data_IF_436625830927
#
_entry.id   IF_436625830927
#
_cell.length_a   1.000
_cell.length_b   1.000
_cell.length_c   1.000
_cell.angle_alpha   90.00
_cell.angle_beta   90.00
_cell.angle_gamma   90.00
#
_symmetry.space_group_name_H-M   'P 1'
#
loop_
_entity.id
_entity.type
_entity.pdbx_description
1 polymer ?
#
# COMPACT_ATOMS: atom_id res chain seq x y z
N UNK A 1 8.20 7.88 19.90
CA UNK A 1 8.27 6.99 18.61
C UNK A 1 8.66 7.75 17.57
N UNK A 2 9.17 6.67 16.98
CA UNK A 2 9.69 7.58 15.67
C UNK A 2 8.34 7.23 14.33
N UNK A 3 8.36 7.99 13.48
CA UNK A 3 7.07 7.80 12.65
C UNK A 3 7.79 8.33 11.23
N UNK A 4 7.25 7.39 10.22
CA UNK A 4 7.96 7.16 8.84
C UNK A 4 7.25 8.13 8.44
N UNK A 5 5.69 8.51 8.75
CA UNK A 5 5.31 9.56 7.69
C UNK A 5 4.38 10.70 8.74
N UNK A 6 4.19 11.60 8.84
CA UNK A 6 3.62 12.51 9.65
C UNK A 6 2.48 13.67 8.66
N UNK A 7 1.48 13.84 8.84
CA UNK A 7 0.88 14.61 7.92
C UNK A 7 0.25 16.03 8.94
N UNK A 8 0.48 16.96 8.61
CA UNK A 8 -0.12 18.34 9.09
C UNK A 8 -1.59 18.93 8.26
N UNK A 9 -2.31 18.98 8.75
CA UNK A 9 -3.50 19.82 8.34
C UNK A 9 -3.71 19.91 6.97
N UNK A 10 -3.98 18.76 6.20
CA UNK A 10 -3.58 18.14 4.96
C UNK A 10 -5.27 18.39 4.68
N UNK A 11 -5.43 19.08 3.27
CA UNK A 11 -6.81 19.15 2.76
C UNK A 11 -6.76 18.63 1.65
N UNK A 12 -8.00 17.99 1.29
CA UNK A 12 -8.38 17.89 -0.57
C UNK A 12 -9.47 17.50 -0.53
N UNK A 13 -9.69 18.34 -2.00
CA UNK A 13 -11.58 18.72 -2.12
C UNK A 13 -11.45 18.56 -3.16
N UNK A 14 -12.48 18.18 -3.91
CA UNK A 14 -13.29 17.56 -4.91
C UNK A 14 -14.57 18.41 -5.21
N UNK A 15 -14.35 19.54 -6.48
CA UNK A 15 -16.20 20.28 -6.94
C UNK A 15 -16.73 20.99 -5.42
N UNK A 16 -15.98 21.15 -4.75
CA UNK A 16 -15.83 21.83 -3.32
C UNK A 16 -16.41 21.00 -2.04
N UNK A 17 -16.39 19.65 -2.57
CA UNK A 17 -16.91 18.31 -1.13
C UNK A 17 -15.70 18.36 -0.72
N UNK A 18 -15.02 18.24 0.33
CA UNK A 18 -13.49 18.40 1.22
C UNK A 18 -13.25 16.49 1.16
N UNK A 19 -12.49 15.63 0.58
CA UNK A 19 -12.69 14.22 0.96
C UNK A 19 -10.95 14.33 2.22
N UNK A 20 -10.38 15.26 2.40
CA UNK A 20 -10.07 15.56 3.16
C UNK A 20 -9.62 16.48 3.78
N UNK A 21 -10.54 16.96 5.51
CA UNK A 21 -10.67 18.20 5.70
C UNK A 21 -9.79 18.27 7.21
N UNK A 22 -8.52 19.39 7.17
CA UNK A 22 -7.57 19.55 8.32
C UNK A 22 -7.11 18.37 8.61
N UNK A 23 -6.86 16.80 7.63
CA UNK A 23 -6.19 15.95 8.35
C UNK A 23 -4.66 16.26 8.92
N UNK A 24 -4.68 15.64 10.14
CA UNK A 24 -3.52 15.48 11.08
C UNK A 24 -3.46 14.15 11.70
N UNK A 25 -2.40 13.44 11.16
CA UNK A 25 -2.03 11.84 11.89
C UNK A 25 -0.43 11.67 11.28
N UNK A 26 -0.26 10.54 12.15
CA UNK A 26 1.23 10.13 11.92
C UNK A 26 1.12 8.59 11.61
N UNK A 27 1.72 7.73 11.21
CA UNK A 27 2.22 6.43 10.81
C UNK A 27 3.47 5.86 11.53
N UNK A 28 3.73 4.84 12.75
CA UNK A 28 4.91 4.78 13.12
C UNK A 28 5.60 4.07 12.70
N UNK A 29 7.07 4.18 12.44
CA UNK A 29 7.84 3.52 12.01
C UNK A 29 8.26 2.01 12.01
N UNK A 30 8.25 0.91 11.09
CA UNK A 30 8.44 -0.72 11.96
C UNK A 30 7.11 -0.80 12.04
N UNK A 31 5.84 -0.38 11.86
CA UNK A 31 4.93 -0.65 12.30
C UNK A 31 3.77 -1.72 11.04
N UNK A 32 3.07 -2.24 10.89
CA UNK A 32 1.53 -2.31 10.78
C UNK A 32 0.38 -1.28 11.21
N UNK A 33 0.21 -0.05 10.21
CA UNK A 33 -0.74 1.03 10.99
C UNK A 33 -2.03 0.15 9.52
N UNK A 34 -3.16 -0.26 10.26
CA UNK A 34 -4.84 -0.31 9.45
C UNK A 34 -5.20 1.05 9.66
N UNK A 35 -5.77 1.41 8.08
CA UNK A 35 -6.29 2.63 7.79
C UNK A 35 -7.90 2.41 7.72
N UNK A 36 -8.64 2.64 8.88
CA UNK A 36 -10.28 1.98 8.38
C UNK A 36 -11.45 3.25 8.52
N UNK A 37 -12.29 2.84 7.74
CA UNK A 37 -13.12 3.62 8.23
C UNK A 37 -14.47 3.23 6.82
N UNK A 38 -15.73 4.23 6.70
CA UNK A 38 -16.59 3.26 5.76
C UNK A 38 -16.13 4.05 4.37
N UNK A 39 -16.70 3.37 3.43
CA UNK A 39 -16.44 4.10 2.01
C UNK A 39 -16.92 5.28 1.90
N UNK A 40 -16.15 6.55 1.54
CA UNK A 40 -16.26 7.94 0.98
C UNK A 40 -15.60 8.73 2.05
N UNK A 41 -14.58 7.75 3.43
CA UNK A 41 -14.11 8.93 4.44
C UNK A 41 -13.10 9.13 4.38
N UNK A 42 -12.23 9.10 2.90
CA UNK A 42 -10.67 9.74 2.19
C UNK A 42 -10.34 8.74 2.66
N UNK A 43 -9.89 7.40 3.06
CA UNK A 43 -8.74 6.43 3.12
C UNK A 43 -7.58 6.82 1.45
N UNK A 44 -8.50 5.92 0.44
CA UNK A 44 -8.24 6.32 -0.94
C UNK A 44 -7.62 7.53 -1.64
N UNK A 45 -8.36 8.56 -0.86
CA UNK A 45 -7.37 10.10 -1.20
C UNK A 45 -6.66 10.45 -0.62
N UNK A 46 -6.42 10.14 0.95
CA UNK A 46 -5.32 9.94 1.90
C UNK A 46 -4.30 9.17 0.94
N UNK A 47 -3.97 8.27 0.61
CA UNK A 47 -3.43 7.20 -0.19
C UNK A 47 -2.60 7.58 -1.18
N UNK A 48 -3.81 8.62 -2.39
CA UNK A 48 -3.08 9.31 -3.12
C UNK A 48 -2.36 10.21 -2.97
N UNK A 49 -2.81 11.18 -2.10
CA UNK A 49 -2.11 11.77 -1.93
C UNK A 49 -0.54 12.24 -1.20
N UNK A 50 -0.14 10.89 -0.93
CA UNK A 50 1.00 10.45 -0.07
C UNK A 50 1.97 9.63 -1.28
N UNK A 51 0.84 9.06 -2.24
CA UNK A 51 1.50 8.77 -3.29
C UNK A 51 1.79 9.84 -4.70
N UNK A 52 1.46 11.01 -4.39
CA UNK A 52 1.40 11.75 -5.31
C UNK A 52 1.02 11.88 -6.49
N UNK A 53 -0.50 10.55 -6.39
CA UNK A 53 -1.38 11.12 -7.24
C UNK A 53 -2.20 11.85 -7.44
N UNK A 54 -2.53 12.52 -6.41
CA UNK A 54 -3.47 13.76 -5.85
C UNK A 54 -2.43 14.89 -5.60
N UNK A 55 -2.80 15.95 -5.31
CA UNK A 55 -2.18 17.06 -5.03
C UNK A 55 -3.22 17.74 -4.11
N UNK A 56 -2.51 17.73 -2.78
CA UNK A 56 -3.57 18.44 -1.70
C UNK A 56 -3.55 20.12 -1.78
N UNK A 57 -4.79 20.30 -1.47
CA UNK A 57 -4.70 22.05 -1.38
C UNK A 57 -3.87 22.78 -0.10
N UNK A 58 -4.01 21.91 0.72
CA UNK A 58 -3.03 22.33 1.83
C UNK A 58 -2.68 21.25 2.61
N UNK A 59 -1.52 22.20 3.82
CA UNK A 59 -0.92 20.47 4.68
C UNK A 59 0.19 20.83 4.42
N UNK A 60 0.97 20.18 4.76
CA UNK A 60 2.47 19.51 5.13
C UNK A 60 2.60 17.67 5.23
N UNK A 61 3.25 17.40 4.08
CA UNK A 61 3.47 15.73 4.85
C UNK A 61 4.97 15.43 4.93
N UNK A 62 5.34 15.09 5.93
CA UNK A 62 7.10 14.60 6.19
C UNK A 62 7.01 12.96 6.37
N UNK A 63 8.09 12.71 5.42
CA UNK A 63 8.13 11.46 5.05
C UNK A 63 9.75 10.92 5.39
N UNK A 64 10.34 10.47 6.52
CA UNK A 64 11.22 10.06 7.09
C UNK A 64 12.27 11.67 6.99
N UNK A 65 11.86 12.67 7.70
CA UNK A 65 11.90 13.70 8.37
C UNK A 65 12.34 14.67 6.91
N UNK A 66 11.98 14.66 6.13
CA UNK A 66 11.58 15.27 4.54
C UNK A 66 10.39 15.79 4.31
N UNK A 67 10.09 17.24 4.62
CA UNK A 67 9.19 18.13 4.65
C UNK A 67 8.15 18.43 2.76
N UNK A 68 7.25 17.87 2.39
CA UNK A 68 6.64 18.25 1.34
C UNK A 68 5.31 18.95 1.22
N UNK A 69 4.72 19.97 0.58
CA UNK A 69 3.66 20.00 0.27
C UNK A 69 2.94 19.32 -0.47
N UNK A 70 3.67 19.12 -1.73
CA UNK A 70 3.14 17.64 -2.39
C UNK A 70 4.35 16.71 -3.12
N UNK A 71 3.89 15.48 -3.25
CA UNK A 71 4.65 14.49 -3.14
C UNK A 71 4.79 14.61 -5.05
N UNK A 72 5.63 13.67 -5.73
CA UNK A 72 5.93 13.97 -7.02
C UNK A 72 6.05 12.13 -7.15
N UNK A 73 5.08 11.68 -7.95
CA UNK A 73 5.07 10.04 -8.36
C UNK A 73 6.28 9.69 -8.60
N UNK A 74 7.50 10.39 -9.32
CA UNK A 74 8.20 9.70 -9.92
C UNK A 74 9.36 10.08 -8.25
N UNK A 75 9.05 10.41 -7.01
CA UNK A 75 9.42 10.93 -6.29
C UNK A 75 9.95 9.37 -5.07
N UNK A 76 8.91 8.81 -5.73
CA UNK A 76 8.24 7.60 -4.58
C UNK A 76 9.38 6.59 -4.52
N UNK A 77 10.15 6.56 -5.44
CA UNK A 77 11.28 5.04 -5.64
C UNK A 77 12.55 5.80 -4.59
N UNK A 78 13.10 6.96 -4.80
CA UNK A 78 14.30 7.72 -3.63
C UNK A 78 13.23 8.06 -2.71
N UNK A 79 12.00 8.00 -2.51
CA UNK A 79 11.64 8.14 -0.73
C UNK A 79 11.43 6.53 -0.12
N UNK A 80 11.79 5.66 -1.32
CA UNK A 80 11.36 4.22 -0.83
C UNK A 80 10.12 4.17 -0.33
N UNK A 81 9.52 4.65 -1.09
CA UNK A 81 8.04 4.07 -0.74
C UNK A 81 7.36 3.03 -1.96
N UNK A 82 6.62 1.97 -2.11
CA UNK A 82 6.05 1.35 -2.84
C UNK A 82 4.40 0.98 -2.59
N UNK A 83 3.32 1.12 -3.50
CA UNK A 83 2.08 0.99 -3.14
C UNK A 83 1.56 -0.46 -4.25
N UNK A 84 0.50 -0.97 -4.15
CA UNK A 84 -0.17 -1.51 -4.52
C UNK A 84 -1.76 -1.46 -4.96
N UNK A 85 -2.06 -1.12 -6.19
CA UNK A 85 -3.54 -0.57 -6.80
C UNK A 85 -4.73 -1.89 -6.61
N UNK A 86 -5.92 -0.87 -6.32
CA UNK A 86 -7.05 -1.43 -6.02
C UNK A 86 -7.26 -2.55 -7.86
N UNK A 87 -7.08 -1.97 -8.42
CA UNK A 87 -7.22 -2.34 -10.15
C UNK A 87 -5.75 -3.04 -10.43
N UNK A 88 -5.01 -3.44 -9.74
CA UNK A 88 -3.95 -4.53 -10.44
C UNK A 88 -2.67 -4.16 -11.26
N UNK A 89 -3.58 -3.26 -11.93
CA UNK A 89 -2.68 -2.67 -13.24
C UNK A 89 -1.51 -3.42 -14.03
N UNK A 90 -1.91 -4.86 -13.87
CA UNK A 90 -0.63 -5.99 -14.30
C UNK A 90 -1.17 -5.98 -15.77
N UNK A 91 -0.27 -6.24 -16.81
CA UNK A 91 -0.03 -6.26 -18.02
C UNK A 91 -0.39 -7.38 -18.60
N UNK A 92 -1.26 -7.71 -19.15
CA UNK A 92 -1.80 -9.01 -18.68
C UNK A 92 -1.07 -9.98 -20.30
N UNK A 93 -1.13 -9.22 -21.22
CA UNK A 93 -0.14 -9.87 -22.21
C UNK A 93 1.54 -9.82 -22.21
N UNK A 94 1.90 -9.96 -20.76
CA UNK A 94 3.47 -10.03 -20.06
C UNK A 94 3.19 -11.40 -19.15
N UNK A 95 4.60 -11.73 -19.49
CA UNK A 95 4.69 -12.83 -18.03
C UNK A 95 4.49 -12.46 -17.10
N UNK A 96 4.66 -13.48 -15.77
CA UNK A 96 4.52 -13.47 -14.45
C UNK A 96 6.06 -12.42 -14.22
N UNK A 97 6.88 -13.02 -14.47
CA UNK A 97 8.72 -12.25 -14.24
C UNK A 97 8.50 -11.03 -15.07
N UNK A 98 8.23 -10.56 -16.43
CA UNK A 98 7.94 -9.20 -17.09
C UNK A 98 7.19 -8.35 -16.32
N UNK A 99 6.22 -8.41 -15.50
CA UNK A 99 5.45 -7.77 -15.08
C UNK A 99 6.24 -7.13 -13.42
N UNK A 100 6.69 -8.65 -12.94
CA UNK A 100 7.36 -8.52 -11.54
C UNK A 100 8.54 -7.55 -12.14
N UNK A 101 9.64 -7.37 -13.35
CA UNK A 101 10.34 -6.53 -13.55
C UNK A 101 10.10 -4.95 -13.51
N UNK A 102 8.85 -4.94 -14.36
CA UNK A 102 8.39 -3.42 -14.46
C UNK A 102 9.12 -2.49 -13.80
N UNK A 103 8.30 -2.47 -12.46
CA UNK A 103 8.72 -1.70 -11.67
C UNK A 103 10.36 -1.18 -11.13
N UNK A 104 10.96 -1.49 -11.35
CA UNK A 104 12.59 -1.62 -11.69
C UNK A 104 13.49 -1.27 -12.95
N UNK A 105 12.62 -1.64 -13.89
CA UNK A 105 12.78 -0.81 -15.21
C UNK A 105 13.29 0.29 -15.66
N UNK A 106 14.66 0.74 -15.74
CA UNK A 106 14.60 1.93 -15.99
C UNK A 106 14.41 2.39 -17.23
N UNK A 107 13.79 3.87 -17.67
CA UNK A 107 13.16 4.15 -18.55
C UNK A 107 14.25 4.58 -20.08
N UNK A 108 15.94 4.63 -19.18
CA UNK A 108 16.71 4.90 -20.64
C UNK A 108 16.94 3.98 -21.84
N UNK A 109 16.83 2.88 -21.91
CA UNK A 109 17.02 2.00 -23.28
C UNK A 109 16.45 0.49 -23.33
N UNK A 110 15.38 0.16 -24.26
CA UNK A 110 14.50 -0.74 -23.93
C UNK A 110 15.22 -1.94 -24.50
N UNK A 111 16.24 -1.94 -25.83
CA UNK A 111 16.96 -3.30 -26.14
C UNK A 111 17.93 -3.65 -25.72
N UNK A 112 18.75 -2.90 -25.20
CA UNK A 112 20.19 -3.52 -25.15
C UNK A 112 20.68 -4.16 -23.47
N UNK A 113 19.56 -3.60 -22.55
CA UNK A 113 20.12 -3.50 -21.03
C UNK A 113 19.12 -4.65 -20.60
N UNK A 114 18.63 -5.48 -21.12
CA UNK A 114 17.28 -6.48 -20.42
C UNK A 114 17.82 -7.69 -20.09
N UNK A 115 18.98 -8.09 -20.95
CA UNK A 115 19.88 -8.93 -19.92
C UNK A 115 20.70 -8.63 -19.12
N UNK A 116 21.39 -7.25 -19.05
CA UNK A 116 22.39 -7.05 -17.75
C UNK A 116 21.39 -6.62 -16.72
N UNK A 117 20.14 -6.04 -16.75
CA UNK A 117 19.31 -5.79 -16.04
C UNK A 117 18.33 -6.86 -15.29
N UNK A 118 18.25 -7.71 -15.86
CA UNK A 118 17.70 -9.25 -15.12
C UNK A 118 18.53 -9.49 -14.33
N UNK A 119 20.03 -9.65 -15.23
CA UNK A 119 21.05 -10.19 -14.08
C UNK A 119 20.76 -9.59 -12.61
N UNK A 120 21.11 -8.13 -12.53
CA UNK A 120 21.52 -7.50 -11.61
C UNK A 120 20.12 -7.51 -10.17
N UNK A 121 18.71 -8.25 -10.49
CA UNK A 121 17.79 -8.42 -10.04
C UNK A 121 17.07 -9.61 -9.66
N UNK A 122 17.77 -10.54 -10.78
CA UNK A 122 17.91 -11.94 -10.39
C UNK A 122 17.37 -12.49 -8.73
N UNK A 123 18.75 -12.43 -8.24
CA UNK A 123 18.26 -13.07 -6.91
C UNK A 123 17.36 -12.45 -6.11
N UNK A 124 16.79 -11.14 -6.32
CA UNK A 124 15.01 -10.33 -5.86
C UNK A 124 14.45 -11.07 -6.90
N UNK A 125 14.51 -11.03 -7.99
CA UNK A 125 13.34 -11.76 -8.92
C UNK A 125 13.17 -13.31 -8.35
N UNK A 126 13.85 -14.10 -7.90
CA UNK A 126 14.03 -15.60 -7.12
C UNK A 126 13.05 -15.53 -5.80
N UNK A 127 13.88 -14.60 -5.12
CA UNK A 127 13.08 -14.31 -3.79
C UNK A 127 11.88 -13.86 -3.84
N UNK A 128 11.20 -12.80 -4.74
CA UNK A 128 9.94 -12.45 -4.67
C UNK A 128 9.26 -13.25 -5.50
N UNK A 129 9.71 -13.88 -6.58
CA UNK A 129 8.62 -15.75 -7.16
C UNK A 129 8.32 -16.40 -6.04
N UNK A 130 9.53 -16.69 -5.16
CA UNK A 130 9.42 -17.53 -4.38
C UNK A 130 8.35 -16.79 -2.84
N UNK A 131 8.03 -16.02 -2.99
CA UNK A 131 7.53 -15.29 -1.58
C UNK A 131 6.20 -15.20 -1.88
N UNK A 132 5.79 -15.10 -3.32
CA UNK A 132 4.17 -14.36 -4.04
C UNK A 132 3.98 -16.17 -4.30
N UNK A 133 4.76 -17.18 -4.38
CA UNK A 133 4.39 -18.37 -4.91
C UNK A 133 3.97 -18.71 -5.85
N UNK A 134 4.58 -17.91 -7.25
CA UNK A 134 4.35 -17.34 -8.57
C UNK A 134 5.68 -18.07 -9.44
N UNK A 135 6.56 -18.92 -9.13
CA UNK A 135 7.77 -19.62 -9.30
C UNK A 135 7.26 -20.54 -10.53
N UNK A 136 6.21 -21.39 -10.59
CA UNK A 136 5.97 -21.96 -11.42
C UNK A 136 5.66 -21.58 -12.43
N UNK A 137 4.47 -20.41 -12.67
CA UNK A 137 4.44 -19.46 -13.14
C UNK A 137 5.11 -18.55 -14.18
N UNK A 138 6.01 -18.46 -14.03
CA UNK A 138 7.34 -17.47 -14.28
C UNK A 138 6.71 -16.83 -15.51
N UNK A 139 7.00 -18.13 -16.24
CA UNK A 139 6.89 -17.53 -18.16
C UNK A 139 5.39 -17.56 -18.25
N UNK A 140 4.57 -17.87 -17.86
CA UNK A 140 3.19 -17.92 -17.93
C UNK A 140 2.80 -16.24 -18.14
N UNK A 141 1.68 -15.84 -18.87
CA UNK A 141 1.08 -14.59 -19.14
C UNK A 141 0.25 -14.04 -18.05
N UNK A 142 0.11 -12.55 -17.17
CA UNK A 142 -0.31 -12.75 -16.22
C UNK A 142 -2.23 -12.71 -16.41
N UNK A 143 -2.74 -13.01 -17.99
CA UNK A 143 -4.50 -13.11 -18.61
C UNK A 143 -4.63 -14.73 -17.96
N UNK A 144 -3.73 -15.47 -18.19
CA UNK A 144 -3.93 -16.65 -17.77
C UNK A 144 -4.06 -17.35 -15.92
N UNK A 145 -3.29 -16.35 -15.07
CA UNK A 145 -3.77 -16.22 -13.97
C UNK A 145 -4.93 -16.25 -13.26
N UNK A 146 -5.54 -16.52 -11.96
CA UNK A 146 -6.40 -16.67 -11.49
C UNK A 146 -6.44 -15.61 -10.38
N UNK A 147 -7.35 -14.79 -9.88
CA UNK A 147 -7.43 -13.75 -9.48
C UNK A 147 -6.98 -13.13 -8.20
N UNK A 148 -6.94 -14.36 -7.44
CA UNK A 148 -5.67 -14.63 -5.99
C UNK A 148 -3.91 -14.79 -6.53
N UNK A 149 -3.67 -15.52 -7.83
CA UNK A 149 -2.61 -15.43 -8.39
C UNK A 149 -2.17 -14.21 -8.94
N UNK A 150 -3.12 -12.86 -9.48
CA UNK A 150 -2.89 -11.93 -10.07
C UNK A 150 -2.79 -11.00 -8.54
N UNK A 151 -3.60 -10.99 -7.32
CA UNK A 151 -3.63 -10.31 -6.55
C UNK A 151 -2.09 -10.51 -6.19
N UNK A 152 -1.00 -11.72 -5.84
CA UNK A 152 0.13 -12.17 -5.36
C UNK A 152 0.78 -11.46 -6.37
N UNK A 153 0.51 -11.29 -7.72
CA UNK A 153 1.75 -10.92 -9.01
C UNK A 153 1.47 -9.19 -8.40
N UNK A 154 0.47 -8.04 -8.04
CA UNK A 154 0.59 -7.17 -7.74
C UNK A 154 1.17 -6.64 -6.47
N UNK A 155 1.38 -7.87 -5.37
CA UNK A 155 2.32 -7.50 -4.36
C UNK A 155 3.74 -7.78 -4.59
N UNK A 156 3.84 -9.18 -5.46
CA UNK A 156 5.23 -9.07 -5.95
C UNK A 156 5.73 -8.04 -6.95
N UNK A 157 5.13 -7.01 -7.00
CA UNK A 157 5.65 -5.80 -7.79
C UNK A 157 5.66 -4.75 -6.99
N UNK A 158 5.10 -4.82 -6.11
CA UNK A 158 5.33 -4.14 -4.49
C UNK A 158 6.88 -4.23 -4.35
N UNK A 159 7.29 -5.85 -3.53
CA UNK A 159 8.23 -6.11 -3.45
C UNK A 159 9.42 -6.13 -4.01
N UNK A 160 9.35 -6.31 -5.43
CA UNK A 160 10.27 -5.95 -6.45
C UNK A 160 11.45 -4.86 -6.34
N UNK A 161 10.40 -3.52 -5.89
CA UNK A 161 10.55 -2.16 -5.25
C UNK A 161 11.59 -2.13 -3.78
N UNK A 162 11.82 -3.07 -3.36
CA UNK A 162 12.27 -2.87 -2.04
C UNK A 162 12.39 -1.43 -1.11
N UNK A 163 11.05 -1.19 -0.90
CA UNK A 163 10.93 0.06 -0.41
C UNK A 163 10.99 -0.44 1.35
N UNK A 164 10.96 1.13 1.97
CA UNK A 164 10.73 1.25 3.34
C UNK A 164 9.31 1.05 3.99
N UNK A 165 8.39 1.75 3.18
CA UNK A 165 7.01 2.01 3.55
C UNK A 165 6.54 1.43 2.10
N UNK A 166 5.09 0.31 2.79
CA UNK A 166 4.35 0.04 1.78
C UNK A 166 2.94 0.32 2.26
N UNK A 167 2.21 0.72 1.11
CA UNK A 167 0.59 0.79 1.30
C UNK A 167 0.21 -0.32 0.11
N UNK A 168 -0.89 -0.82 0.83
CA UNK A 168 -1.65 -2.37 0.35
C UNK A 168 -3.17 -1.41 0.50
N UNK A 169 -3.48 -1.27 -0.58
CA UNK A 169 -4.98 -1.03 -0.64
C UNK A 169 -6.10 -2.35 -1.02
N UNK A 170 -6.86 -2.72 -0.44
CA UNK A 170 -7.71 -3.76 0.51
C UNK A 170 -7.05 -4.74 -0.33
N UNK A 171 -6.09 -5.70 0.14
CA UNK A 171 -5.14 -6.74 -0.37
C UNK A 171 -5.63 -7.77 -0.17
N UNK A 172 -6.52 -8.14 0.51
CA UNK A 172 -7.18 -9.36 0.87
C UNK A 172 -8.76 -9.09 0.20
N UNK A 173 -9.61 -8.58 -0.33
CA UNK A 173 -11.03 -8.19 -0.94
C UNK A 173 -11.18 -9.75 -2.15
N UNK A 174 -12.35 -10.69 -1.82
CA UNK A 174 -12.28 -11.38 -3.00
C UNK A 174 -11.87 -12.69 -3.12
N UNK A 175 -10.47 -12.47 -2.32
CA UNK A 175 -9.65 -13.70 -1.89
C UNK A 175 -10.36 -15.00 -1.29
N UNK A 176 -9.76 -16.12 -1.73
CA UNK A 176 -10.00 -17.50 -1.08
C UNK A 176 -9.05 -17.38 0.57
N UNK A 177 -9.31 -18.25 1.23
CA UNK A 177 -8.92 -18.42 2.71
C UNK A 177 -7.03 -18.50 2.70
N UNK A 178 -6.84 -19.99 1.32
CA UNK A 178 -5.86 -19.62 1.58
C UNK A 178 -4.73 -18.51 1.19
N UNK A 179 -5.24 -18.13 -0.32
CA UNK A 179 -4.11 -17.03 -0.65
C UNK A 179 -4.60 -15.77 0.19
N UNK A 180 -5.02 -15.09 1.11
CA UNK A 180 -5.18 -14.59 2.45
C UNK A 180 -4.42 -14.63 3.46
N UNK A 181 -4.28 -16.23 3.76
CA UNK A 181 -3.40 -16.61 4.80
C UNK A 181 -2.05 -16.21 3.93
N UNK A 182 -1.23 -16.69 2.60
CA UNK A 182 -0.39 -16.32 2.13
C UNK A 182 0.23 -14.45 2.36
N UNK A 183 -0.98 -13.85 1.94
CA UNK A 183 -0.58 -11.84 1.97
C UNK A 183 -0.15 -11.99 3.59
N UNK A 184 -0.85 -12.22 4.41
CA UNK A 184 -0.98 -12.10 5.70
C UNK A 184 0.68 -12.68 6.45
N UNK A 185 1.13 -13.97 5.71
CA UNK A 185 2.39 -14.12 5.97
C UNK A 185 3.97 -13.33 5.26
N UNK A 186 3.31 -12.64 3.67
CA UNK A 186 4.14 -12.07 3.06
C UNK A 186 4.16 -10.40 4.47
N UNK A 187 3.02 -9.78 4.97
CA UNK A 187 3.22 -8.83 5.46
C UNK A 187 3.59 -9.00 6.61
N UNK A 188 3.58 -10.00 7.72
CA UNK A 188 4.34 -10.55 8.71
C UNK A 188 6.21 -10.58 8.26
N UNK A 189 6.24 -11.27 7.41
CA UNK A 189 7.57 -10.51 6.90
C UNK A 189 7.93 -9.27 6.23
N UNK A 190 7.56 -9.05 5.83
CA UNK A 190 8.18 -7.47 5.46
C UNK A 190 7.63 -6.90 7.11
N UNK A 191 6.76 -6.47 7.84
CA UNK A 191 6.66 -6.50 9.57
C UNK A 191 8.13 -6.88 10.04
N UNK A 192 8.49 -8.02 10.24
CA UNK A 192 9.97 -8.73 10.63
C UNK A 192 11.33 -7.86 9.78
N UNK A 193 11.02 -7.63 8.91
CA UNK A 193 11.70 -7.03 8.09
C UNK A 193 12.49 -5.25 8.52
N UNK A 194 11.47 -5.02 9.36
CA UNK A 194 10.83 -3.19 9.91
C UNK A 194 10.54 -2.52 8.92
N UNK A 195 9.63 -3.12 7.90
CA UNK A 195 9.46 -2.31 7.30
C UNK A 195 7.88 -1.62 8.21
N UNK A 196 7.36 -0.36 7.27
CA UNK A 196 6.23 0.10 7.84
C UNK A 196 5.34 -0.24 6.71
N UNK A 197 3.92 -0.84 6.99
CA UNK A 197 2.79 -1.36 6.32
C UNK A 197 1.70 -0.29 6.62
N UNK A 198 1.35 0.13 5.51
CA UNK A 198 -0.44 1.16 5.48
C UNK A 198 -1.59 0.37 4.98
N UNK A 199 -2.15 -0.63 5.57
CA UNK A 199 -3.17 -1.38 4.88
C UNK A 199 -4.48 -1.07 5.17
N UNK A 200 -5.27 -0.35 4.14
CA UNK A 200 -6.74 -0.13 4.01
C UNK A 200 -7.16 -1.47 3.89
N UNK A 201 -8.60 -1.87 4.87
CA UNK A 201 -9.19 -2.80 5.20
C UNK A 201 -10.47 -2.65 5.87
N UNK A 202 -11.02 -3.48 5.29
CA UNK A 202 -12.50 -3.55 5.84
C UNK A 202 -12.69 -4.66 6.82
N UNK A 203 -12.37 -5.85 6.52
CA UNK A 203 -11.77 -6.86 7.66
C UNK A 203 -11.99 -6.48 8.74
N UNK A 204 -12.28 -6.91 10.24
CA UNK A 204 -11.81 -5.86 11.43
C UNK A 204 -10.99 -6.74 12.06
N UNK A 205 -11.24 -8.01 11.57
CA UNK A 205 -10.69 -9.72 12.13
C UNK A 205 -8.89 -9.39 11.66
N UNK A 206 -9.11 -9.12 10.48
CA UNK A 206 -7.85 -9.01 9.95
C UNK A 206 -6.75 -7.80 10.51
N UNK A 207 -7.49 -6.25 11.15
CA UNK A 207 -6.88 -5.17 11.00
C UNK A 207 -6.36 -5.71 12.53
N UNK A 208 -6.93 -6.60 13.51
CA UNK A 208 -6.52 -6.82 14.94
C UNK A 208 -5.70 -7.68 14.82
N UNK A 209 -5.65 -8.80 13.75
CA UNK A 209 -4.49 -10.25 13.73
C UNK A 209 -3.13 -9.06 12.97
N UNK A 210 -3.21 -8.36 12.66
CA UNK A 210 -2.37 -7.31 11.51
C UNK A 210 -1.57 -6.38 12.21
N UNK A 211 -2.44 -5.43 12.62
CA UNK A 211 -1.65 -3.93 12.59
C UNK A 211 -1.48 -3.88 14.19
N UNK A 212 -0.21 -3.37 14.12
CA UNK A 212 0.30 -3.00 15.65
C UNK A 212 -0.66 -1.49 15.87
N UNK A 213 -1.17 -0.53 14.98
CA UNK A 213 -1.60 0.39 15.18
C UNK A 213 -2.87 1.09 14.11
N UNK A 214 -3.87 1.45 14.82
CA UNK A 214 -5.07 1.55 13.64
C UNK A 214 -5.76 3.33 13.76
N UNK A 215 -5.81 3.49 12.50
CA UNK A 215 -6.47 5.09 12.13
C UNK A 215 -8.01 5.09 11.55
N UNK A 216 -8.64 5.81 12.19
CA UNK A 216 -10.20 5.30 11.89
C UNK A 216 -10.52 6.91 11.32
N UNK A 217 -11.24 7.15 9.90
CA UNK A 217 -11.38 8.40 9.18
C UNK A 217 -12.76 7.74 8.98
N UNK A 218 -13.34 9.35 8.86
CA UNK A 218 -14.71 9.41 8.19
C UNK A 218 -14.98 10.85 8.23
N UNK A 219 -15.86 11.15 6.99
CA UNK A 219 -15.63 12.46 6.51
C UNK A 219 -14.68 12.84 6.38
N UNK A 220 -13.40 12.41 5.64
CA UNK A 220 -11.93 13.11 5.47
C UNK A 220 -11.46 13.21 7.46
N UNK A 221 -12.08 13.60 8.12
CA UNK A 221 -11.35 13.63 9.39
C UNK A 221 -10.98 12.35 10.05
N UNK A 222 -10.15 12.43 10.77
CA UNK A 222 -9.52 11.38 12.03
C UNK A 222 -10.79 11.31 13.04
N UNK A 223 -11.24 9.94 13.04
CA UNK A 223 -11.89 9.55 14.18
C UNK A 223 -11.05 8.95 15.62
N UNK A 224 -10.73 7.97 15.39
CA UNK A 224 -9.73 7.33 16.11
C UNK A 224 -8.31 6.96 15.99
N UNK A 225 -7.77 7.12 16.88
CA UNK A 225 -5.93 6.19 16.52
C UNK A 225 -5.67 5.65 17.74
N UNK A 226 -5.15 4.57 17.23
CA UNK A 226 -4.52 3.44 18.65
C UNK A 226 -4.05 2.37 18.41
N UNK A 227 -4.04 1.69 19.32
CA UNK A 227 -3.64 0.07 19.22
C UNK A 227 -5.44 -0.49 18.83
N UNK A 228 -5.74 -1.40 17.52
CA UNK A 228 -6.65 -2.21 17.36
C UNK A 228 -7.40 -2.18 18.10
N UNK A 229 -7.90 -3.06 18.98
CA UNK A 229 -8.78 -3.22 19.82
C UNK A 229 -9.73 -1.83 20.63
N UNK A 230 -8.76 -0.99 20.57
CA UNK A 230 -9.33 0.76 21.39
C UNK A 230 -10.01 0.82 19.90
N UNK A 231 -9.69 1.23 18.91
CA UNK A 231 -10.14 2.19 17.64
C UNK A 231 -11.28 1.23 17.13
N UNK A 232 -10.86 0.15 17.48
CA UNK A 232 -12.36 -0.87 16.65
C UNK A 232 -13.73 -1.10 18.48
N UNK A 233 -13.13 -0.49 19.27
CA UNK A 233 -14.57 -0.73 20.34
C UNK A 233 -14.56 0.76 20.54
N UNK A 234 -14.18 2.09 20.06
CA UNK A 234 -14.68 3.02 20.22
C UNK A 234 -16.26 3.00 19.60
N UNK A 235 -16.71 4.21 20.25
CA UNK A 235 -18.15 4.62 19.76
C UNK A 235 -18.55 4.87 18.45
N UNK A 236 -17.45 6.05 18.07
CA UNK A 236 -17.78 6.86 16.78
C UNK A 236 -17.08 6.29 15.68
N UNK A 237 -16.07 5.18 16.12
CA UNK A 237 -15.83 4.07 14.68
C UNK A 237 -16.34 3.47 14.55
N UNK A 238 -17.36 2.53 15.68
CA UNK A 238 -18.77 2.11 15.23
C UNK A 238 -19.92 2.51 14.55
N UNK A 239 -20.20 3.92 15.10
CA UNK A 239 -21.34 4.20 14.79
C UNK A 239 -20.90 4.68 13.32
N UNK A 240 -19.95 5.24 12.83
CA UNK A 240 -20.03 5.62 11.49
C UNK A 240 -19.53 4.11 10.28
N UNK A 241 -19.91 3.16 11.02
CA UNK A 241 -19.90 1.70 10.13
C UNK A 241 -21.13 1.29 10.10
N UNK A 242 -22.04 1.58 10.94
CA UNK A 242 -23.54 1.13 11.27
C UNK A 242 -24.61 2.14 10.61
N UNK A 243 -23.76 3.18 10.09
CA UNK A 243 -24.36 4.07 9.34
C UNK A 243 -26.06 4.93 10.02
N UNK A 244 -25.59 6.13 9.97
CA UNK A 244 -26.96 6.99 10.53
C UNK A 244 -27.90 7.00 10.04
#
# INVERSE_FOLDING_TARGET
MDYAIKIENLTKQFMGLKALDDLSLEFPSGQTTGLIGPNGSGKTTLMNVLTGMLVPENGMIEINERRFRKIKPNTLRRLKIARTFQDGRLIEQLSVEDNLLLPVAENRYWHSLFEQHIERYRERLENVLQTVRLADYRYKNAEGLSYGQRKLLEIGRALMQNADIYFFDEPFTGLFPETVQDIVNILRELKQKGKTLIVIEHNMNLIEQLCDYTVGLDSGRLLAKGIPAEVLADEKVREAYLGK
#
